data_IF_446138670417
#
_entry.id   IF_446138670417
#
_cell.length_a   1.000
_cell.length_b   1.000
_cell.length_c   1.000
_cell.angle_alpha   90.00
_cell.angle_beta   90.00
_cell.angle_gamma   90.00
#
_symmetry.space_group_name_H-M   'P 1'
#
loop_
_entity.id
_entity.type
_entity.pdbx_description
1 polymer ?
#
# COMPACT_ATOMS: atom_id res chain seq x y z
N UNK A 1 36.84 6.15 5.96
CA UNK A 1 36.83 6.68 4.78
C UNK A 1 36.15 5.46 3.69
N UNK A 2 35.90 4.48 4.20
CA UNK A 2 35.08 3.22 3.36
C UNK A 2 33.55 3.63 2.68
N UNK A 3 32.90 3.71 4.64
CA UNK A 3 31.52 3.91 4.59
C UNK A 3 30.77 5.28 3.23
N UNK A 4 30.97 6.04 3.09
CA UNK A 4 30.68 6.94 2.25
C UNK A 4 30.51 6.73 0.58
N UNK A 5 31.75 5.81 0.31
CA UNK A 5 32.01 5.46 -1.22
C UNK A 5 30.70 4.40 -1.32
N UNK A 6 30.54 3.24 -0.13
CA UNK A 6 29.03 2.15 -0.60
C UNK A 6 28.33 3.06 0.10
N UNK A 7 27.74 3.75 0.55
CA UNK A 7 26.83 5.42 0.59
C UNK A 7 26.33 5.59 -0.61
N UNK A 8 27.13 6.08 -1.50
CA UNK A 8 27.23 6.68 -2.33
C UNK A 8 26.86 5.69 -3.64
N UNK A 9 27.41 4.86 -3.91
CA UNK A 9 27.22 3.73 -4.81
C UNK A 9 25.99 3.08 -4.85
N UNK A 10 25.14 2.79 -3.42
CA UNK A 10 24.29 2.58 -3.09
C UNK A 10 22.73 3.50 -3.79
N UNK A 11 23.43 4.90 -3.33
CA UNK A 11 22.37 5.88 -3.98
C UNK A 11 22.41 5.82 -4.97
N UNK A 12 23.05 6.05 -5.75
CA UNK A 12 23.00 6.20 -7.18
C UNK A 12 22.34 4.87 -8.16
N UNK A 13 22.45 3.74 -7.35
CA UNK A 13 22.08 2.35 -7.79
C UNK A 13 20.22 2.39 -7.36
N UNK A 14 19.89 2.71 -5.87
CA UNK A 14 18.68 3.26 -5.62
C UNK A 14 18.57 4.13 -6.48
N UNK A 15 18.97 5.03 -6.92
CA UNK A 15 18.02 6.34 -7.73
C UNK A 15 17.97 6.05 -9.52
N UNK A 16 19.08 4.60 -9.57
CA UNK A 16 18.53 4.55 -11.22
C UNK A 16 17.78 3.52 -11.08
N UNK A 17 17.84 2.00 -10.09
CA UNK A 17 16.20 1.81 -9.91
C UNK A 17 15.31 2.42 -9.75
N UNK A 18 15.56 3.12 -9.47
CA UNK A 18 13.92 4.45 -9.11
C UNK A 18 13.73 4.83 -10.48
N UNK A 19 14.67 5.35 -10.93
CA UNK A 19 14.19 5.75 -12.48
C UNK A 19 13.92 5.14 -13.77
N UNK A 20 14.88 3.75 -13.62
CA UNK A 20 13.85 2.40 -14.03
C UNK A 20 12.72 1.57 -13.48
N UNK A 21 12.05 1.94 -12.31
CA UNK A 21 10.82 2.02 -11.85
C UNK A 21 9.82 2.93 -12.51
N UNK A 22 10.16 3.89 -12.36
CA UNK A 22 9.01 4.97 -12.35
C UNK A 22 9.03 4.78 -14.18
N UNK A 23 10.30 4.51 -15.49
CA UNK A 23 9.76 4.12 -16.86
C UNK A 23 8.98 2.88 -16.74
N UNK A 24 9.09 1.95 -15.75
CA UNK A 24 8.36 0.96 -16.04
C UNK A 24 7.23 0.94 -15.68
N UNK A 25 6.94 1.82 -14.69
CA UNK A 25 5.20 1.51 -14.04
C UNK A 25 4.46 3.07 -14.71
N UNK A 26 5.25 3.58 -15.48
CA UNK A 26 4.78 4.80 -16.66
C UNK A 26 3.58 5.65 -15.68
N UNK A 27 4.22 5.37 -14.09
CA UNK A 27 3.57 6.63 -13.12
C UNK A 27 3.70 8.26 -14.18
N UNK A 28 5.19 8.65 -14.54
CA UNK A 28 4.98 9.64 -14.88
C UNK A 28 4.23 10.18 -16.47
N UNK A 29 4.38 9.01 -16.86
CA UNK A 29 3.25 8.57 -18.31
C UNK A 29 2.14 9.22 -17.96
N UNK A 30 1.12 8.71 -17.12
CA UNK A 30 0.16 8.71 -16.86
C UNK A 30 -0.28 10.12 -15.89
N UNK A 31 0.57 10.68 -15.26
CA UNK A 31 0.40 11.82 -14.78
C UNK A 31 0.54 12.97 -15.53
N UNK A 32 1.55 12.89 -16.80
CA UNK A 32 1.60 13.72 -18.07
C UNK A 32 0.42 13.41 -18.57
N UNK A 33 -0.25 12.53 -18.78
CA UNK A 33 -1.70 12.40 -19.30
C UNK A 33 -3.28 13.25 -19.01
N UNK A 34 -2.81 12.99 -17.53
CA UNK A 34 -3.58 13.41 -16.67
C UNK A 34 -3.56 15.03 -16.44
N UNK A 35 -2.14 15.50 -16.76
CA UNK A 35 -1.50 16.98 -16.89
C UNK A 35 -2.29 17.77 -18.41
N UNK A 36 -2.33 16.72 -19.03
CA UNK A 36 -2.73 17.37 -20.36
C UNK A 36 -4.15 17.72 -19.97
N UNK A 37 -5.36 16.20 -20.08
CA UNK A 37 -6.56 16.64 -19.95
C UNK A 37 -6.69 17.57 -18.24
N UNK A 38 -6.02 17.95 -17.25
CA UNK A 38 -6.44 19.46 -16.92
C UNK A 38 -6.23 20.17 -16.92
N UNK A 39 -5.46 20.41 -18.10
CA UNK A 39 -4.68 21.80 -18.71
C UNK A 39 -6.23 22.12 -19.89
N UNK A 40 -6.52 21.12 -20.97
CA UNK A 40 -7.87 21.11 -21.26
C UNK A 40 -8.93 21.35 -20.97
N UNK A 41 -9.13 21.10 -19.54
CA UNK A 41 -10.72 21.17 -18.80
C UNK A 41 -10.57 22.88 -18.25
N UNK A 42 -9.16 23.09 -17.83
CA UNK A 42 -9.35 24.51 -18.03
C UNK A 42 -9.58 25.79 -18.73
N UNK A 43 -8.99 24.76 -19.73
CA UNK A 43 -9.19 25.91 -21.15
C UNK A 43 -11.10 25.97 -21.17
N UNK A 44 -11.09 24.83 -21.55
CA UNK A 44 -12.58 24.56 -21.05
C UNK A 44 -13.71 25.25 -20.57
N UNK A 45 -13.17 25.05 -19.46
CA UNK A 45 -14.06 25.97 -18.17
C UNK A 45 -13.64 27.40 -18.25
N UNK A 46 -12.70 28.02 -19.01
CA UNK A 46 -12.57 29.71 -19.21
C UNK A 46 -13.82 29.95 -20.17
N UNK A 47 -13.62 29.27 -20.85
CA UNK A 47 -14.80 29.23 -22.27
C UNK A 47 -16.07 29.44 -21.74
N UNK A 48 -16.42 28.41 -21.39
CA UNK A 48 -17.61 28.09 -20.86
C UNK A 48 -18.50 29.48 -19.76
N UNK A 49 -17.45 30.22 -19.29
CA UNK A 49 -17.34 31.22 -18.30
C UNK A 49 -18.23 32.03 -19.11
N UNK A 50 -16.70 32.50 -20.21
CA UNK A 50 -16.85 33.43 -21.03
C UNK A 50 -18.52 33.57 -22.02
N UNK A 51 -18.77 31.88 -22.45
CA UNK A 51 -20.60 32.13 -23.26
C UNK A 51 -21.05 32.47 -21.74
N UNK A 52 -21.09 32.30 -20.81
CA UNK A 52 -22.33 32.08 -19.77
C UNK A 52 -22.46 33.78 -19.40
N UNK A 53 -20.82 34.60 -19.46
CA UNK A 53 -20.73 36.41 -19.03
C UNK A 53 -22.00 36.61 -20.34
N UNK A 54 -21.50 36.15 -21.27
CA UNK A 54 -21.60 36.96 -22.88
C UNK A 54 -23.23 36.54 -22.76
N UNK A 55 -23.92 35.50 -22.46
CA UNK A 55 -25.29 34.82 -23.15
C UNK A 55 -25.92 35.90 -21.50
N UNK A 56 -25.41 36.55 -20.17
CA UNK A 56 -26.42 36.73 -19.40
C UNK A 56 -26.13 38.15 -19.63
N UNK A 57 -25.25 38.90 -20.59
CA UNK A 57 -25.29 39.92 -20.91
C UNK A 57 -26.16 40.43 -21.85
N UNK A 58 -26.29 39.64 -23.42
CA UNK A 58 -27.20 39.69 -24.06
C UNK A 58 -28.77 39.81 -23.46
N UNK A 59 -28.87 39.33 -22.49
CA UNK A 59 -30.42 38.75 -22.11
C UNK A 59 -30.83 40.05 -21.30
N UNK A 60 -29.64 40.84 -20.53
CA UNK A 60 -29.59 41.85 -19.88
C UNK A 60 -29.89 43.23 -20.80
N UNK A 61 -29.07 43.08 -22.31
CA UNK A 61 -29.42 44.10 -23.26
C UNK A 61 -31.02 43.55 -24.00
N UNK A 62 -31.46 41.97 -23.85
CA UNK A 62 -32.57 42.12 -24.66
C UNK A 62 -33.99 42.81 -23.47
N UNK A 63 -33.86 42.60 -21.86
CA UNK A 63 -34.57 43.50 -21.42
C UNK A 63 -34.98 44.66 -21.59
N UNK A 64 -33.38 45.07 -21.35
CA UNK A 64 -33.27 46.60 -21.44
C UNK A 64 -34.00 47.42 -22.87
N UNK A 65 -34.04 46.12 -23.77
CA UNK A 65 -34.39 46.53 -25.17
C UNK A 65 -36.25 46.55 -25.18
N UNK A 66 -36.58 45.32 -24.43
CA UNK A 66 -37.66 45.28 -24.10
C UNK A 66 -38.66 46.73 -23.29
N UNK A 67 -37.99 46.90 -22.60
CA UNK A 67 -38.25 47.89 -21.62
C UNK A 67 -38.41 49.78 -22.19
N UNK A 68 -37.22 49.71 -23.53
CA UNK A 68 -37.43 50.87 -24.47
C UNK A 68 -38.02 50.86 -25.12
N UNK A 69 -38.80 49.42 -25.90
CA UNK A 69 -39.84 49.65 -26.52
C UNK A 69 -41.15 49.71 -25.64
N UNK A 70 -41.29 49.20 -24.86
CA UNK A 70 -42.25 49.19 -23.96
C UNK A 70 -42.74 50.73 -23.45
N UNK A 71 -41.59 52.01 -23.69
CA UNK A 71 -41.50 53.10 -23.52
C UNK A 71 -42.09 53.79 -24.58
N UNK A 72 -41.46 53.42 -25.51
CA UNK A 72 -41.78 54.24 -26.57
C UNK A 72 -43.12 54.39 -27.31
N UNK A 73 -43.68 52.81 -26.98
CA UNK A 73 -45.50 52.63 -27.71
C UNK A 73 -46.06 53.59 -26.46
N UNK A 74 -45.33 54.04 -25.53
CA UNK A 74 -46.52 55.02 -24.78
C UNK A 74 -46.33 55.92 -24.68
N UNK A 75 -45.24 56.62 -26.21
CA UNK A 75 -44.81 58.42 -26.26
C UNK A 75 -45.45 58.77 -27.62
N UNK A 76 -46.72 59.34 -27.34
CA UNK A 76 -46.90 59.91 -29.16
C UNK A 76 -45.30 60.46 -29.95
N UNK A 77 -45.66 60.13 -31.35
CA UNK A 77 -44.67 60.83 -32.41
C UNK A 77 -44.24 61.60 -32.54
N UNK A 78 -44.94 62.63 -32.19
CA UNK A 78 -44.71 64.37 -31.78
C UNK A 78 -43.77 65.49 -30.64
N UNK A 79 -43.63 64.28 -29.71
CA UNK A 79 -42.92 64.49 -28.40
C UNK A 79 -41.71 64.36 -29.14
N UNK A 80 -40.66 65.76 -28.74
CA UNK A 80 -39.18 65.54 -28.45
C UNK A 80 -38.23 64.54 -28.02
N UNK A 81 -39.09 63.63 -27.28
CA UNK A 81 -38.42 62.71 -26.27
C UNK A 81 -38.53 61.83 -27.38
N UNK A 82 -39.66 61.18 -28.42
CA UNK A 82 -39.70 60.17 -28.78
C UNK A 82 -38.07 59.51 -29.85
N UNK A 83 -37.57 60.92 -30.39
CA UNK A 83 -36.50 60.64 -31.07
C UNK A 83 -35.44 60.37 -30.30
N UNK A 84 -35.12 60.44 -28.96
CA UNK A 84 -33.88 60.49 -28.37
C UNK A 84 -34.32 59.07 -27.66
N UNK A 85 -35.30 58.48 -27.80
CA UNK A 85 -35.71 57.39 -26.89
C UNK A 85 -35.38 56.29 -28.56
N UNK A 86 -35.70 56.47 -29.41
CA UNK A 86 -35.57 55.67 -30.57
C UNK A 86 -34.30 55.52 -31.11
N UNK A 87 -33.45 56.69 -30.88
CA UNK A 87 -32.06 56.38 -31.06
C UNK A 87 -31.39 55.61 -29.96
N UNK A 88 -31.98 55.40 -28.20
CA UNK A 88 -31.38 54.79 -27.63
C UNK A 88 -31.97 53.66 -27.77
N UNK A 89 -32.97 53.22 -28.69
CA UNK A 89 -33.52 51.71 -28.97
C UNK A 89 -32.80 51.68 -30.11
N UNK A 90 -32.07 51.88 -31.08
CA UNK A 90 -30.84 51.79 -32.15
C UNK A 90 -29.56 51.34 -31.70
N UNK A 91 -29.65 52.23 -30.59
CA UNK A 91 -27.71 51.65 -29.82
C UNK A 91 -28.13 50.30 -29.38
N UNK A 92 -29.00 50.50 -28.78
CA UNK A 92 -29.30 49.04 -28.13
C UNK A 92 -29.57 47.63 -28.74
N UNK A 93 -30.05 48.15 -29.75
CA UNK A 93 -30.22 46.95 -30.94
C UNK A 93 -28.76 46.81 -32.18
N UNK A 94 -27.99 47.88 -31.72
CA UNK A 94 -26.51 47.39 -32.66
C UNK A 94 -25.91 46.63 -31.47
N UNK A 95 -26.06 46.77 -30.11
CA UNK A 95 -25.16 45.88 -28.99
C UNK A 95 -25.48 44.41 -29.08
N UNK A 96 -27.02 44.97 -28.85
CA UNK A 96 -27.65 42.77 -28.99
C UNK A 96 -27.36 42.51 -30.52
N UNK A 97 -27.01 43.20 -31.29
CA UNK A 97 -26.33 42.26 -32.19
C UNK A 97 -25.28 41.81 -32.57
N UNK A 98 -24.49 42.86 -31.64
CA UNK A 98 -22.91 42.26 -31.69
C UNK A 98 -23.05 41.39 -30.43
N UNK A 99 -23.21 41.81 -29.74
CA UNK A 99 -23.36 39.88 -27.95
C UNK A 99 -23.63 39.28 -28.38
N UNK A 100 -24.85 39.21 -29.68
CA UNK A 100 -25.35 37.94 -30.23
C UNK A 100 -23.87 37.53 -31.39
N UNK A 101 -23.48 37.81 -32.01
CA UNK A 101 -22.27 37.65 -32.88
C UNK A 101 -21.56 36.93 -31.94
N UNK A 102 -20.59 37.82 -30.82
CA UNK A 102 -20.14 37.31 -30.11
C UNK A 102 -20.24 36.46 -29.24
N UNK A 103 -21.31 36.17 -29.21
CA UNK A 103 -21.77 34.41 -28.16
C UNK A 103 -21.68 33.64 -29.34
N UNK A 104 -22.30 33.26 -30.44
CA UNK A 104 -22.36 32.31 -31.35
C UNK A 104 -20.41 32.56 -31.64
N UNK A 105 -19.25 33.49 -32.09
CA UNK A 105 -18.44 33.11 -31.79
C UNK A 105 -17.67 32.06 -30.86
N UNK A 106 -18.07 32.76 -29.33
CA UNK A 106 -17.29 32.22 -27.91
C UNK A 106 -18.34 30.65 -27.64
N UNK A 107 -19.85 30.52 -28.47
CA UNK A 107 -19.89 29.20 -28.27
C UNK A 107 -19.59 28.08 -29.52
N UNK A 108 -18.87 28.85 -30.73
CA UNK A 108 -17.64 27.71 -31.28
C UNK A 108 -16.71 27.28 -30.60
N UNK A 109 -15.79 28.58 -30.32
CA UNK A 109 -15.10 28.11 -29.50
C UNK A 109 -15.38 27.51 -27.99
N UNK A 110 -16.32 27.48 -27.71
CA UNK A 110 -16.63 25.87 -26.51
C UNK A 110 -16.63 24.53 -27.25
N UNK A 111 -17.44 24.54 -28.69
CA UNK A 111 -16.95 23.54 -29.11
C UNK A 111 -15.95 22.79 -29.32
N UNK A 112 -15.07 23.50 -29.93
CA UNK A 112 -13.90 23.55 -30.24
C UNK A 112 -12.51 22.86 -29.02
N UNK A 113 -12.81 23.50 -27.79
CA UNK A 113 -11.83 22.99 -26.77
C UNK A 113 -13.01 22.23 -25.67
N UNK A 114 -14.34 21.55 -25.94
CA UNK A 114 -15.19 20.18 -25.64
C UNK A 114 -14.57 19.40 -26.55
N UNK A 115 -14.32 19.38 -28.00
CA UNK A 115 -13.83 18.41 -28.82
C UNK A 115 -12.20 18.22 -28.46
N UNK A 116 -11.23 19.00 -28.00
CA UNK A 116 -9.85 19.23 -27.62
C UNK A 116 -10.08 18.20 -26.40
N UNK A 117 -10.66 19.01 -25.16
CA UNK A 117 -10.64 17.96 -24.14
C UNK A 117 -11.56 16.26 -23.92
N UNK A 118 -12.70 16.04 -24.75
CA UNK A 118 -13.09 15.35 -25.52
C UNK A 118 -11.91 14.35 -25.68
N UNK A 119 -10.95 14.19 -26.85
CA UNK A 119 -9.30 13.70 -27.62
C UNK A 119 -8.95 13.27 -26.20
N UNK A 120 -8.57 14.69 -25.65
CA UNK A 120 -7.67 14.07 -24.26
C UNK A 120 -7.88 13.00 -23.36
N UNK A 121 -9.31 13.15 -23.39
CA UNK A 121 -10.17 12.59 -22.53
C UNK A 121 -10.10 11.24 -22.93
N UNK A 122 -9.98 10.78 -24.01
CA UNK A 122 -9.99 9.09 -24.85
C UNK A 122 -8.64 8.78 -25.28
N UNK A 123 -7.52 9.68 -25.30
CA UNK A 123 -6.52 8.87 -25.39
C UNK A 123 -6.05 9.24 -24.06
N UNK A 124 -6.35 9.46 -23.00
CA UNK A 124 -6.05 9.20 -21.68
C UNK A 124 -6.65 7.74 -20.99
N UNK A 125 -7.34 7.78 -21.38
CA UNK A 125 -8.14 6.24 -21.44
C UNK A 125 -7.55 5.25 -22.53
N UNK A 126 -7.03 5.11 -23.47
CA UNK A 126 -6.68 4.33 -24.11
C UNK A 126 -5.13 4.02 -23.54
N UNK A 127 -4.76 5.05 -23.39
CA UNK A 127 -3.20 4.55 -22.17
C UNK A 127 -3.44 4.15 -20.96
N UNK A 128 -4.38 4.06 -20.39
CA UNK A 128 -5.08 3.32 -19.25
C UNK A 128 -5.45 1.74 -19.65
N UNK A 129 -5.64 1.21 -20.25
CA UNK A 129 -6.22 0.45 -20.92
C UNK A 129 -4.82 -0.36 -21.35
N UNK A 130 -3.72 0.28 -21.99
CA UNK A 130 -2.55 -0.45 -22.44
C UNK A 130 -1.61 -0.45 -20.81
N UNK A 131 -2.20 -0.44 -19.93
CA UNK A 131 -1.92 -0.50 -18.24
C UNK A 131 -2.38 -1.81 -17.67
N UNK A 132 -2.95 -2.38 -18.11
CA UNK A 132 -3.71 -3.34 -17.52
C UNK A 132 -2.87 -4.20 -17.85
N UNK A 133 -2.04 -4.77 -19.02
CA UNK A 133 -1.14 -5.43 -18.99
C UNK A 133 0.08 -5.80 -18.74
N UNK A 134 0.61 -4.51 -17.76
CA UNK A 134 1.71 -3.95 -17.34
C UNK A 134 1.59 -4.67 -16.01
N UNK A 135 0.28 -4.55 -15.18
CA UNK A 135 0.65 -4.95 -13.76
C UNK A 135 0.26 -6.55 -13.58
N UNK A 136 0.28 -7.13 -14.69
CA UNK A 136 0.11 -8.68 -15.15
C UNK A 136 1.45 -9.28 -14.70
N UNK A 137 2.37 -8.41 -15.07
CA UNK A 137 3.88 -9.13 -15.23
C UNK A 137 4.48 -8.44 -13.42
N UNK A 138 3.64 -7.57 -12.95
CA UNK A 138 4.38 -6.98 -11.99
C UNK A 138 3.94 -7.73 -10.69
N UNK A 139 2.97 -8.59 -10.27
CA UNK A 139 2.46 -9.01 -9.63
C UNK A 139 3.38 -10.53 -9.33
N UNK A 140 3.66 -11.75 -11.18
CA UNK A 140 4.82 -12.54 -10.99
C UNK A 140 6.05 -11.85 -10.82
N UNK A 141 6.40 -10.62 -10.83
CA UNK A 141 7.83 -10.48 -10.54
C UNK A 141 8.17 -10.14 -9.20
N UNK A 142 7.14 -10.02 -8.47
CA UNK A 142 6.94 -9.79 -6.99
C UNK A 142 6.73 -11.18 -6.34
N UNK A 143 5.93 -11.94 -6.69
CA UNK A 143 6.01 -13.71 -6.35
C UNK A 143 7.51 -14.55 -6.35
N UNK A 144 8.20 -14.31 -7.64
CA UNK A 144 9.37 -14.68 -7.88
C UNK A 144 10.24 -14.00 -6.89
N UNK A 145 10.30 -12.78 -6.57
CA UNK A 145 11.24 -12.13 -5.83
C UNK A 145 10.79 -12.65 -4.20
N UNK A 146 9.85 -12.29 -3.93
CA UNK A 146 9.38 -12.66 -2.90
C UNK A 146 9.80 -14.42 -2.13
N UNK A 147 9.67 -14.95 -3.40
CA UNK A 147 10.41 -16.75 -3.12
C UNK A 147 11.77 -16.78 -2.58
N UNK A 148 11.93 -15.92 -3.45
CA UNK A 148 13.65 -16.00 -3.90
C UNK A 148 14.53 -15.71 -1.89
N UNK A 149 13.42 -14.38 -1.83
CA UNK A 149 14.09 -13.62 -0.61
C UNK A 149 13.74 -14.37 0.63
N UNK A 150 12.48 -15.30 -0.15
CA UNK A 150 11.55 -16.27 1.39
C UNK A 150 13.02 -17.28 1.57
N UNK A 151 13.91 -17.91 0.62
CA UNK A 151 15.03 -18.86 0.54
C UNK A 151 15.92 -18.45 1.22
N UNK A 152 16.31 -17.36 1.08
CA UNK A 152 17.18 -16.82 1.38
C UNK A 152 17.05 -16.32 2.88
N UNK A 153 16.06 -15.69 3.54
CA UNK A 153 15.88 -15.59 4.53
C UNK A 153 15.63 -16.50 5.67
N UNK A 154 15.22 -17.86 5.00
CA UNK A 154 14.92 -18.94 5.83
C UNK A 154 16.91 -19.72 5.52
N UNK A 155 17.69 -19.33 5.07
CA UNK A 155 18.49 -20.07 4.89
C UNK A 155 19.19 -19.57 6.21
N UNK A 156 19.70 -17.92 6.13
CA UNK A 156 19.89 -17.27 7.00
C UNK A 156 19.48 -17.60 8.72
N UNK A 157 18.38 -17.39 8.81
CA UNK A 157 17.62 -18.07 9.96
C UNK A 157 18.51 -19.18 10.43
N UNK A 158 18.18 -20.24 9.03
CA UNK A 158 18.70 -21.63 9.95
C UNK A 158 20.01 -21.63 10.68
N UNK A 159 20.62 -21.15 9.98
CA UNK A 159 22.29 -21.07 9.78
C UNK A 159 22.50 -20.35 11.42
N UNK A 160 22.01 -19.17 11.64
CA UNK A 160 22.13 -18.70 13.16
C UNK A 160 21.15 -19.62 14.41
N UNK A 161 20.07 -20.11 14.34
CA UNK A 161 19.48 -21.09 14.86
C UNK A 161 20.14 -22.26 14.98
N UNK A 162 21.28 -22.94 13.82
CA UNK A 162 22.73 -24.09 14.31
C UNK A 162 23.68 -23.54 14.84
N UNK A 163 23.84 -22.86 15.03
CA UNK A 163 24.76 -22.13 15.86
C UNK A 163 24.30 -21.57 17.26
N UNK A 164 23.34 -21.29 17.93
CA UNK A 164 22.74 -20.98 19.22
C UNK A 164 22.33 -22.58 19.66
N UNK A 165 22.17 -23.92 19.18
CA UNK A 165 21.96 -25.09 19.22
C UNK A 165 23.08 -25.40 19.46
N UNK A 166 24.43 -25.63 18.62
CA UNK A 166 25.25 -25.77 19.28
C UNK A 166 26.30 -25.59 20.33
N UNK A 167 26.29 -24.23 20.34
CA UNK A 167 26.30 -23.63 21.88
C UNK A 167 25.70 -23.80 23.02
N UNK A 168 24.04 -24.14 22.89
CA UNK A 168 23.99 -24.77 24.11
C UNK A 168 23.78 -26.00 24.59
N UNK A 169 24.18 -26.71 23.20
CA UNK A 169 24.61 -28.61 23.51
C UNK A 169 25.76 -28.53 24.37
N UNK A 170 26.58 -27.62 23.84
CA UNK A 170 28.06 -27.48 24.05
C UNK A 170 28.51 -27.46 26.13
N UNK A 171 27.53 -26.15 26.44
CA UNK A 171 27.44 -25.80 27.66
C UNK A 171 26.79 -27.27 28.49
N UNK A 172 25.74 -27.92 27.89
CA UNK A 172 24.98 -28.65 28.78
C UNK A 172 25.43 -30.03 28.54
N UNK A 173 26.33 -30.41 27.62
CA UNK A 173 27.64 -31.96 27.85
C UNK A 173 28.45 -31.04 28.73
N UNK A 174 28.98 -30.11 29.18
CA UNK A 174 30.08 -29.75 30.18
C UNK A 174 29.51 -29.96 31.38
N UNK A 175 28.31 -29.40 31.42
CA UNK A 175 27.73 -29.74 33.28
C UNK A 175 27.68 -30.96 33.43
N UNK A 176 26.90 -31.38 32.26
CA UNK A 176 26.70 -33.04 32.58
C UNK A 176 27.85 -33.91 32.85
N UNK A 177 29.20 -33.85 32.42
CA UNK A 177 30.67 -33.98 32.26
C UNK A 177 30.65 -33.73 33.90
N UNK A 178 30.76 -32.62 34.31
CA UNK A 178 31.27 -32.23 35.60
C UNK A 178 30.46 -32.62 36.74
N UNK A 179 28.97 -32.76 36.53
CA UNK A 179 27.87 -33.54 37.41
C UNK A 179 28.75 -35.14 37.61
N UNK A 180 28.41 -35.61 36.51
CA UNK A 180 28.89 -37.36 36.63
C UNK A 180 30.62 -37.19 37.20
N UNK A 181 31.38 -36.50 36.90
CA UNK A 181 32.95 -36.80 37.88
C UNK A 181 32.79 -36.13 39.24
N UNK A 182 31.71 -35.49 39.46
CA UNK A 182 31.38 -35.10 41.09
C UNK A 182 31.03 -36.46 41.75
N UNK A 183 29.95 -37.25 41.48
CA UNK A 183 28.97 -37.90 41.95
C UNK A 183 30.32 -39.07 41.81
N UNK A 184 31.45 -39.64 40.72
CA UNK A 184 32.06 -40.63 40.92
C UNK A 184 32.97 -40.30 41.67
N UNK A 185 33.72 -38.85 41.74
CA UNK A 185 34.35 -38.68 43.13
C UNK A 185 34.15 -39.17 44.29
N UNK A 186 32.42 -38.76 44.41
CA UNK A 186 32.37 -39.43 46.08
C UNK A 186 31.88 -40.52 46.59
N UNK A 187 31.73 -41.66 45.28
CA UNK A 187 31.87 -42.90 45.52
C UNK A 187 33.29 -43.55 45.84
N UNK A 188 34.80 -42.98 45.27
CA UNK A 188 36.08 -43.46 45.75
C UNK A 188 36.17 -43.00 46.87
N UNK A 189 35.65 -42.79 47.90
CA UNK A 189 36.45 -42.71 49.54
C UNK A 189 36.72 -44.71 50.17
N UNK A 190 38.05 -44.79 50.42
CA UNK A 190 38.31 -46.46 50.90
C UNK A 190 38.46 -45.89 52.36
N UNK A 191 37.36 -47.67 52.17
CA UNK A 191 37.05 -48.13 53.69
C UNK A 191 36.74 -49.59 53.43
N UNK A 192 37.31 -50.65 53.49
CA UNK A 192 37.23 -51.68 53.77
C UNK A 192 36.22 -52.23 55.18
N UNK A 193 35.11 -52.96 54.81
CA UNK A 193 34.87 -54.47 55.48
C UNK A 193 33.79 -55.51 54.77
N UNK A 194 33.98 -56.64 54.81
CA UNK A 194 33.48 -57.48 54.43
C UNK A 194 32.07 -58.08 54.93
N UNK A 195 31.67 -58.95 53.79
CA UNK A 195 30.84 -59.91 53.18
C UNK A 195 29.83 -60.70 54.49
N UNK A 196 28.78 -60.37 55.22
CA UNK A 196 27.89 -61.94 55.43
C UNK A 196 26.43 -61.40 55.27
N UNK A 197 26.22 -62.98 54.41
CA UNK A 197 25.22 -63.04 53.83
C UNK A 197 24.28 -63.44 55.22
N UNK A 198 22.88 -62.66 54.85
CA UNK A 198 21.58 -63.30 55.93
C UNK A 198 20.29 -62.52 55.32
N UNK A 199 19.71 -62.75 54.51
CA UNK A 199 18.78 -62.39 53.86
C UNK A 199 18.35 -61.88 52.64
N UNK A 200 18.26 -62.70 51.62
CA UNK A 200 17.86 -62.42 49.96
C UNK A 200 16.47 -62.90 49.55
N UNK A 201 15.48 -63.02 51.23
CA UNK A 201 13.80 -63.34 50.49
C UNK A 201 12.95 -62.31 50.28
N UNK A 202 13.36 -60.92 51.48
CA UNK A 202 12.62 -59.87 50.95
C UNK A 202 12.96 -58.14 50.07
N UNK A 203 14.16 -58.43 50.07
CA UNK A 203 14.74 -57.17 49.60
C UNK A 203 14.18 -57.01 48.15
N UNK A 204 14.17 -58.58 47.21
CA UNK A 204 13.84 -58.22 45.75
C UNK A 204 12.67 -58.24 45.22
N UNK A 205 11.43 -58.04 46.34
CA UNK A 205 10.37 -57.35 45.69
C UNK A 205 10.40 -56.31 46.13
N UNK A 206 10.40 -55.60 46.61
CA UNK A 206 10.78 -54.20 47.15
C UNK A 206 11.72 -53.02 46.33
N UNK A 207 12.62 -53.54 45.94
CA UNK A 207 13.41 -53.10 44.64
C UNK A 207 12.94 -52.69 43.41
N UNK A 208 12.02 -54.16 43.30
CA UNK A 208 11.83 -54.27 42.20
C UNK A 208 10.56 -53.33 41.79
N UNK A 209 9.79 -53.25 43.13
CA UNK A 209 8.39 -52.34 43.32
C UNK A 209 8.96 -50.81 42.89
N UNK A 210 10.33 -50.40 43.65
CA UNK A 210 10.76 -48.75 43.55
C UNK A 210 11.24 -48.62 42.15
N UNK A 211 12.16 -49.72 41.61
CA UNK A 211 11.99 -49.31 40.11
C UNK A 211 10.96 -49.55 38.91
N UNK A 212 10.18 -50.10 39.39
CA UNK A 212 8.86 -50.04 38.41
C UNK A 212 8.25 -48.68 38.87
N UNK A 213 7.97 -48.15 39.86
CA UNK A 213 7.32 -46.44 40.33
C UNK A 213 8.66 -45.81 39.39
N UNK A 214 9.82 -45.63 39.58
CA UNK A 214 10.42 -44.95 38.97
C UNK A 214 10.72 -44.77 37.45
N UNK A 215 10.44 -46.12 36.86
CA UNK A 215 10.16 -46.21 34.92
C UNK A 215 8.72 -45.83 34.98
N UNK A 216 7.65 -45.89 35.64
CA UNK A 216 6.01 -45.58 35.85
C UNK A 216 6.20 -43.53 35.81
N UNK A 217 6.96 -43.09 36.28
CA UNK A 217 7.40 -41.91 36.58
C UNK A 217 8.30 -41.12 35.35
N UNK A 218 9.11 -41.88 35.47
CA UNK A 218 9.84 -41.70 33.98
C UNK A 218 9.31 -41.10 32.61
N UNK A 219 8.06 -42.15 32.50
CA UNK A 219 7.25 -42.66 31.29
C UNK A 219 6.01 -41.21 31.45
N UNK A 220 5.74 -40.92 32.65
CA UNK A 220 4.54 -39.94 32.60
C UNK A 220 5.44 -38.32 32.12
N UNK A 221 6.96 -38.53 32.98
CA UNK A 221 7.39 -36.93 32.68
C UNK A 221 7.89 -36.90 31.03
N UNK A 222 8.17 -38.30 30.67
CA UNK A 222 8.47 -37.78 28.72
C UNK A 222 6.73 -37.70 28.20
N UNK A 223 5.91 -38.18 28.10
CA UNK A 223 5.05 -37.87 28.08
C UNK A 223 4.35 -36.43 28.37
N UNK A 224 4.90 -35.88 29.34
CA UNK A 224 4.27 -34.24 29.84
C UNK A 224 5.21 -33.33 28.83
N UNK A 225 6.75 -34.06 28.86
CA UNK A 225 7.68 -33.09 27.63
C UNK A 225 7.32 -33.03 25.87
N UNK A 226 6.59 -34.56 25.58
CA UNK A 226 5.99 -34.24 24.06
C UNK A 226 4.71 -33.55 24.20
N UNK A 227 4.02 -33.55 24.90
CA UNK A 227 2.74 -33.19 24.97
C UNK A 227 3.22 -31.42 25.22
N UNK A 228 4.27 -31.33 25.85
CA UNK A 228 4.63 -29.56 26.28
C UNK A 228 5.93 -29.22 24.81
N UNK A 229 6.06 -30.27 23.92
CA UNK A 229 6.68 -29.94 22.95
C UNK A 229 5.57 -29.53 21.75
N UNK A 230 4.30 -30.63 21.34
CA UNK A 230 3.63 -30.55 20.67
C UNK A 230 2.37 -29.27 21.03
N UNK A 231 2.55 -28.67 21.92
CA UNK A 231 1.92 -27.87 22.54
C UNK A 231 2.49 -26.19 21.88
N UNK A 232 3.89 -26.46 22.13
CA UNK A 232 4.61 -25.35 21.30
C UNK A 232 4.71 -25.50 20.05
N UNK A 233 4.75 -26.23 18.99
CA UNK A 233 4.62 -25.92 17.96
C UNK A 233 3.25 -25.74 17.10
N UNK A 234 2.12 -26.15 18.11
CA UNK A 234 1.20 -25.60 17.45
C UNK A 234 0.91 -24.27 18.16
N UNK A 235 1.60 -23.32 18.62
CA UNK A 235 1.28 -22.21 19.03
C UNK A 235 2.38 -21.29 18.69
N UNK A 236 3.78 -21.78 17.90
CA UNK A 236 4.51 -21.22 16.95
C UNK A 236 3.76 -21.32 15.59
N UNK A 237 3.07 -22.55 15.06
CA UNK A 237 2.19 -22.28 13.96
C UNK A 237 1.01 -21.24 14.19
N UNK A 238 0.61 -21.34 15.11
CA UNK A 238 -0.55 -20.49 15.39
C UNK A 238 -0.48 -18.72 15.40
N UNK A 239 0.81 -18.22 15.99
CA UNK A 239 2.15 -17.47 15.97
C UNK A 239 1.78 -16.86 14.70
N UNK A 240 2.66 -17.79 13.54
CA UNK A 240 3.07 -17.29 12.31
C UNK A 240 1.92 -17.09 11.32
N UNK A 241 0.95 -17.47 11.42
CA UNK A 241 -0.01 -17.83 10.88
C UNK A 241 -1.05 -16.60 11.55
N UNK A 242 -1.08 -16.38 12.65
CA UNK A 242 -1.96 -14.73 12.82
C UNK A 242 -0.62 -13.60 12.63
N UNK A 243 0.61 -13.80 12.41
CA UNK A 243 1.74 -12.86 12.34
C UNK A 243 1.45 -12.76 10.65
N UNK A 244 1.66 -13.96 10.12
CA UNK A 244 1.38 -13.91 8.36
C UNK A 244 -0.28 -13.17 8.12
N UNK A 245 -1.48 -13.06 8.89
CA UNK A 245 -2.46 -12.74 8.22
C UNK A 245 -2.56 -11.06 8.36
N UNK A 246 -1.43 -11.18 9.55
CA UNK A 246 -2.09 -9.73 10.25
C UNK A 246 -0.78 -8.95 9.39
N UNK A 247 0.46 -9.16 8.75
CA UNK A 247 1.09 -9.05 7.57
C UNK A 247 0.40 -8.64 6.45
N UNK A 248 -0.24 -9.57 6.23
CA UNK A 248 -0.89 -9.37 4.84
C UNK A 248 -2.55 -8.54 4.83
N UNK A 249 -2.83 -8.25 6.58
CA UNK A 249 -3.60 -7.51 6.38
C UNK A 249 -3.31 -5.94 6.22
N UNK A 250 -2.30 -5.62 7.30
CA UNK A 250 -1.76 -4.44 7.19
C UNK A 250 -0.95 -4.08 5.81
N UNK A 251 -0.44 -5.12 5.08
CA UNK A 251 0.55 -4.48 3.93
C UNK A 251 -1.15 -4.23 2.57
N UNK A 252 -2.59 -4.87 2.80
CA UNK A 252 -3.17 -4.66 2.32
C UNK A 252 -4.02 -3.69 2.43
N UNK A 253 -4.35 -3.19 3.88
CA UNK A 253 -4.42 -1.89 4.79
C UNK A 253 -3.67 -0.96 4.00
N UNK A 254 -2.53 -0.68 3.66
CA UNK A 254 -1.41 0.73 3.66
C UNK A 254 -1.90 0.47 1.95
N UNK A 255 -1.80 -0.56 0.94
CA UNK A 255 -2.31 -0.67 -0.48
C UNK A 255 -3.56 0.10 -0.42
N UNK A 256 -4.37 -0.33 0.63
CA UNK A 256 -5.91 0.53 0.21
C UNK A 256 -5.91 1.93 1.01
N UNK A 257 -5.32 2.09 1.67
CA UNK A 257 -4.94 3.25 2.13
C UNK A 257 -4.31 4.44 1.77
N UNK A 258 -3.52 3.69 0.39
CA UNK A 258 -2.52 4.63 -0.45
C UNK A 258 -2.99 4.79 -1.83
N UNK A 259 -4.14 3.91 -2.11
CA UNK A 259 -4.76 4.45 -2.79
C UNK A 259 -6.52 5.14 -2.43
N UNK A 260 -6.34 5.11 -1.15
CA UNK A 260 -7.79 6.01 -0.57
C UNK A 260 -7.44 7.57 -0.63
N UNK A 261 -5.77 7.46 -0.20
CA UNK A 261 -5.00 8.97 0.00
C UNK A 261 -5.04 9.38 -1.43
N UNK A 262 -5.32 9.25 -2.33
CA UNK A 262 -5.00 10.24 -3.76
C UNK A 262 -6.46 10.03 -4.46
#
# INVERSE_FOLDING_TARGET
MSYSKIATVLTDKVTSLTKQFDSVLGISEVRSAQSLVQTAEDEFMKSRRCVGETRIELIRLQNQLRDLRSKLDRIPREDERYLQLATEEHKALIAERKAKTDLETLETLERDQFSALSAAVRAAHEKERSRAERTKYWSIIASACGAVLGILGSTIINMKRMKQIRLTVQENNEEFIAKTMEELGTLFKPGQHEITTSGVGQAHSQLSNDFLALLNENTKMLGAIDAKVENRHIRDLAWWSKASLIASVTSSACLIFYMLSK
#
